data_IF_825254849950
#
_entry.id   IF_825254849950
#
_cell.length_a   1.000
_cell.length_b   1.000
_cell.length_c   1.000
_cell.angle_alpha   90.00
_cell.angle_beta   90.00
_cell.angle_gamma   90.00
#
_symmetry.space_group_name_H-M   'P 1'
#
loop_
_entity.id
_entity.type
_entity.pdbx_description
1 polymer ?
#
# COMPACT_ATOMS: atom_id res chain seq x y z
N UNK A 1 -4.56 -8.25 -23.58
CA UNK A 1 -4.57 -8.62 -22.30
C UNK A 1 -5.17 -10.38 -22.16
N UNK A 2 -6.01 -10.59 -23.35
CA UNK A 2 -6.85 -11.38 -23.20
C UNK A 2 -5.80 -13.21 -24.00
N UNK A 3 -4.85 -12.53 -24.82
CA UNK A 3 -4.09 -13.43 -25.35
C UNK A 3 -2.55 -13.39 -24.86
N UNK A 4 -2.46 -12.61 -24.00
CA UNK A 4 -1.06 -12.44 -22.99
C UNK A 4 -0.65 -13.73 -21.66
N UNK A 5 0.28 -14.34 -21.49
CA UNK A 5 0.40 -15.24 -20.82
C UNK A 5 0.30 -14.22 -19.43
N UNK A 6 -1.09 -15.25 -18.19
CA UNK A 6 -1.58 -14.66 -17.10
C UNK A 6 -2.75 -13.42 -17.39
N UNK A 7 -2.85 -12.96 -18.94
CA UNK A 7 -3.98 -12.06 -18.91
C UNK A 7 -5.66 -12.09 -18.92
N UNK A 8 -5.45 -13.27 -19.05
CA UNK A 8 -7.22 -14.04 -19.01
C UNK A 8 -7.27 -13.92 -16.91
N UNK A 9 -6.54 -14.17 -16.25
CA UNK A 9 -6.15 -13.76 -14.57
C UNK A 9 -6.86 -12.53 -14.36
N UNK A 10 -6.06 -11.78 -15.06
CA UNK A 10 -5.45 -10.26 -14.76
C UNK A 10 -7.35 -9.94 -14.83
N UNK A 11 -7.86 -10.41 -16.27
CA UNK A 11 -9.26 -9.74 -16.77
C UNK A 11 -10.69 -10.36 -16.07
N UNK A 12 -10.22 -11.66 -15.49
CA UNK A 12 -11.28 -12.01 -13.96
C UNK A 12 -10.89 -11.65 -12.55
N UNK A 13 -9.93 -11.28 -12.35
CA UNK A 13 -9.82 -11.30 -10.62
C UNK A 13 -9.03 -9.69 -10.67
N UNK A 14 -8.48 -9.08 -11.57
CA UNK A 14 -8.18 -7.58 -11.39
C UNK A 14 -8.78 -6.52 -12.01
N UNK A 15 -9.44 -6.83 -13.03
CA UNK A 15 -10.46 -5.71 -13.66
C UNK A 15 -11.83 -5.77 -13.55
N UNK A 16 -12.40 -4.25 -13.14
CA UNK A 16 -14.11 -4.38 -13.35
C UNK A 16 -14.50 -3.60 -14.10
N UNK A 17 -15.42 -4.98 -15.54
CA UNK A 17 -15.34 -4.59 -16.94
C UNK A 17 -17.10 -4.26 -16.46
N UNK A 18 -17.65 -2.61 -16.62
CA UNK A 18 -19.14 -2.54 -16.70
C UNK A 18 -19.66 -2.45 -17.62
N UNK A 19 -18.69 -3.20 -18.85
CA UNK A 19 -19.55 -2.75 -20.63
C UNK A 19 -19.60 -4.78 -20.87
N UNK A 20 -20.84 -4.55 -21.01
CA UNK A 20 -21.65 -6.17 -21.29
C UNK A 20 -21.06 -6.15 -22.74
N UNK A 21 -21.02 -5.37 -23.18
CA UNK A 21 -20.25 -5.51 -25.33
C UNK A 21 -19.11 -6.35 -25.09
N UNK A 22 -18.07 -5.70 -23.89
CA UNK A 22 -16.86 -5.75 -23.67
C UNK A 22 -16.97 -7.48 -22.94
N UNK A 23 -17.60 -7.52 -21.97
CA UNK A 23 -17.93 -8.85 -21.52
C UNK A 23 -18.13 -10.00 -22.23
N UNK A 24 -19.12 -9.71 -23.43
CA UNK A 24 -19.39 -10.77 -24.48
C UNK A 24 -18.31 -10.47 -25.65
N UNK A 25 -17.32 -10.03 -25.98
CA UNK A 25 -16.34 -9.72 -26.64
C UNK A 25 -14.97 -10.90 -25.74
N UNK A 26 -15.17 -10.78 -24.81
CA UNK A 26 -14.06 -11.41 -23.79
C UNK A 26 -14.76 -12.53 -23.55
N UNK A 27 -15.43 -12.94 -23.91
CA UNK A 27 -16.66 -14.52 -23.32
C UNK A 27 -16.06 -14.69 -21.84
N UNK A 28 -17.00 -13.33 -21.11
CA UNK A 28 -16.98 -13.60 -19.81
C UNK A 28 -18.04 -13.06 -19.67
N UNK A 29 -19.47 -13.42 -20.10
CA UNK A 29 -20.76 -13.42 -19.75
C UNK A 29 -20.79 -14.27 -19.07
N UNK A 30 -20.71 -15.27 -18.87
CA UNK A 30 -21.23 -16.50 -17.02
C UNK A 30 -20.46 -16.28 -16.11
N UNK A 31 -19.36 -15.14 -15.89
CA UNK A 31 -18.75 -14.29 -14.86
C UNK A 31 -19.87 -14.33 -14.06
N UNK A 32 -20.81 -14.41 -12.91
CA UNK A 32 -21.74 -14.21 -11.60
C UNK A 32 -21.04 -13.03 -11.55
N UNK A 33 -21.88 -11.78 -11.41
CA UNK A 33 -21.81 -10.78 -11.11
C UNK A 33 -21.54 -10.09 -9.37
N UNK A 34 -22.16 -11.21 -8.87
CA UNK A 34 -22.14 -10.87 -8.07
C UNK A 34 -21.40 -10.20 -6.76
N UNK A 35 -19.95 -10.03 -6.86
CA UNK A 35 -19.08 -9.39 -5.97
C UNK A 35 -18.19 -8.49 -6.95
N UNK A 36 -18.67 -8.31 -7.91
CA UNK A 36 -18.24 -7.60 -9.19
C UNK A 36 -18.34 -5.56 -8.53
N UNK A 37 -18.01 -5.49 -7.35
CA UNK A 37 -18.41 -3.94 -7.15
C UNK A 37 -17.82 -2.85 -7.83
N UNK A 38 -18.80 -1.80 -7.75
CA UNK A 38 -18.26 -0.89 -8.52
C UNK A 38 -17.65 0.15 -7.10
N UNK A 39 -17.01 1.10 -7.35
CA UNK A 39 -16.57 2.30 -6.43
C UNK A 39 -17.43 2.85 -5.69
N UNK A 40 -18.84 2.81 -5.83
CA UNK A 40 -20.00 3.38 -5.88
C UNK A 40 -20.40 2.76 -4.21
N UNK A 41 -20.39 1.02 -5.11
CA UNK A 41 -20.91 0.09 -4.44
C UNK A 41 -20.05 -0.30 -3.15
N UNK A 42 -18.79 -0.33 -3.05
CA UNK A 42 -17.80 -0.60 -2.51
C UNK A 42 -17.93 0.90 -1.15
N UNK A 43 -18.40 1.94 -1.57
CA UNK A 43 -17.95 2.77 -0.58
C UNK A 43 -19.31 2.70 0.15
N UNK A 44 -20.58 2.22 -0.41
CA UNK A 44 -21.80 2.08 0.40
C UNK A 44 -21.81 0.52 0.97
N UNK A 45 -21.26 -0.36 0.70
CA UNK A 45 -20.94 -1.71 1.41
C UNK A 45 -20.23 -1.17 2.94
N UNK A 46 -18.64 -0.45 2.72
CA UNK A 46 -18.26 0.08 4.34
C UNK A 46 -18.64 0.85 4.89
N UNK A 47 -19.31 1.96 4.46
CA UNK A 47 -20.31 2.87 5.16
C UNK A 47 -21.70 2.06 5.58
N UNK A 48 -22.43 1.43 5.50
CA UNK A 48 -23.56 1.12 5.36
C UNK A 48 -23.65 -0.63 5.71
N UNK A 49 -23.30 -1.09 4.74
CA UNK A 49 -23.14 -2.79 4.74
C UNK A 49 -22.64 -3.43 5.92
N UNK A 50 -23.48 -4.72 6.48
CA UNK A 50 -22.89 -5.64 7.85
C UNK A 50 -21.88 -5.86 7.37
N UNK A 51 -21.43 -6.61 8.43
CA UNK A 51 -19.98 -7.60 8.61
C UNK A 51 -19.98 -8.88 7.94
N UNK A 52 -21.24 -9.19 7.87
CA UNK A 52 -21.18 -10.60 7.18
C UNK A 52 -21.25 -10.02 5.57
N UNK A 53 -21.87 -9.16 4.86
CA UNK A 53 -21.44 -8.71 3.54
C UNK A 53 -20.38 -8.54 2.93
N UNK A 54 -19.58 -7.87 4.34
CA UNK A 54 -18.35 -7.03 4.07
C UNK A 54 -17.06 -8.23 4.03
N UNK A 55 -17.74 -10.04 5.35
CA UNK A 55 -16.87 -10.92 5.03
C UNK A 55 -17.09 -11.98 4.00
N UNK A 56 -17.73 -11.81 3.57
CA UNK A 56 -18.68 -12.63 2.33
C UNK A 56 -18.00 -12.26 1.02
N UNK A 57 -17.90 -10.88 0.90
CA UNK A 57 -17.43 -9.79 -0.11
C UNK A 57 -15.84 -9.99 0.07
N UNK A 58 -15.16 -10.55 0.93
CA UNK A 58 -13.50 -10.41 1.26
C UNK A 58 -13.06 -11.86 0.59
N UNK A 59 -14.22 -12.79 0.93
CA UNK A 59 -13.93 -13.96 0.73
C UNK A 59 -14.03 -14.60 -0.76
N UNK A 60 -15.20 -13.75 -1.37
CA UNK A 60 -15.58 -14.51 -3.00
C UNK A 60 -15.30 -13.46 -3.75
N UNK A 61 -14.93 -12.05 -3.65
CA UNK A 61 -14.78 -10.76 -4.54
C UNK A 61 -13.66 -11.30 -5.38
N UNK A 62 -13.45 -10.95 -6.57
CA UNK A 62 -12.14 -10.81 -7.17
C UNK A 62 -11.06 -9.91 -6.61
N UNK A 63 -9.78 -10.12 -6.59
CA UNK A 63 -8.32 -9.30 -6.64
C UNK A 63 -8.85 -7.67 -6.35
N UNK A 64 -9.76 -7.77 -7.23
CA UNK A 64 -9.39 -6.08 -7.71
C UNK A 64 -10.62 -5.28 -7.22
N UNK A 65 -11.35 -5.66 -6.70
CA UNK A 65 -12.25 -5.39 -5.58
C UNK A 65 -11.85 -5.00 -4.46
N UNK A 66 -10.96 -6.39 -3.88
CA UNK A 66 -10.74 -6.75 -2.64
C UNK A 66 -9.78 -5.17 -2.24
N UNK A 67 -8.69 -5.27 -3.82
CA UNK A 67 -7.51 -4.00 -3.73
C UNK A 67 -8.51 -2.58 -3.48
N UNK A 68 -9.39 -2.84 -4.05
CA UNK A 68 -10.53 -1.06 -3.92
C UNK A 68 -11.21 -1.08 -2.60
N UNK A 69 -11.72 -1.98 -2.25
CA UNK A 69 -12.05 -2.11 -0.55
C UNK A 69 -11.06 -1.54 0.44
N UNK A 70 -9.81 -1.87 0.40
CA UNK A 70 -8.44 -1.41 0.95
C UNK A 70 -8.11 -0.63 0.85
N UNK A 71 -8.32 0.02 -0.68
CA UNK A 71 -8.01 1.73 -0.96
C UNK A 71 -8.60 2.57 -0.60
N UNK A 72 -10.09 2.20 -0.49
CA UNK A 72 -11.50 2.98 0.17
C UNK A 72 -11.34 2.96 1.69
N UNK A 73 -11.24 1.86 2.09
CA UNK A 73 -10.88 2.03 3.75
C UNK A 73 -10.03 2.70 4.31
N UNK A 74 -8.98 3.41 3.41
CA UNK A 74 -7.67 4.15 4.02
C UNK A 74 -8.09 5.47 3.68
N UNK A 75 -8.91 5.28 2.58
CA UNK A 75 -9.40 7.16 2.12
C UNK A 75 -10.05 7.48 3.07
N UNK A 76 -11.08 6.69 3.30
CA UNK A 76 -12.28 7.41 4.04
C UNK A 76 -12.38 6.95 5.68
N UNK A 77 -11.45 6.54 6.08
CA UNK A 77 -10.71 6.42 7.62
C UNK A 77 -11.55 5.46 7.88
N UNK A 78 -12.17 4.63 7.83
CA UNK A 78 -13.34 3.89 8.06
C UNK A 78 -13.08 3.63 9.82
N UNK A 79 -14.59 4.36 10.10
CA UNK A 79 -14.73 4.63 11.67
C UNK A 79 -15.20 3.10 12.44
N UNK A 80 -15.58 2.64 11.53
CA UNK A 80 -16.12 1.16 12.12
C UNK A 80 -14.60 -0.23 12.46
N UNK A 81 -13.83 0.09 13.67
CA UNK A 81 -13.14 -0.55 14.52
C UNK A 81 -13.07 -2.15 13.95
N UNK A 82 -14.35 -2.90 13.86
CA UNK A 82 -14.99 -3.89 13.74
C UNK A 82 -14.89 -4.60 11.98
N UNK A 83 -15.15 -3.42 11.14
CA UNK A 83 -14.78 -3.71 9.65
C UNK A 83 -13.04 -3.54 9.62
N UNK A 84 -12.49 -2.49 9.94
CA UNK A 84 -11.04 -2.10 10.09
C UNK A 84 -10.12 -3.47 10.04
N UNK A 85 -10.62 -4.07 11.17
CA UNK A 85 -10.13 -5.32 11.69
C UNK A 85 -10.03 -7.13 10.52
N UNK A 86 -11.71 -7.00 10.51
CA UNK A 86 -11.74 -7.70 9.68
C UNK A 86 -11.21 -7.84 8.21
N UNK A 87 -10.96 -5.99 7.58
CA UNK A 87 -10.38 -5.90 6.53
C UNK A 87 -8.73 -6.39 6.89
N UNK A 88 -8.52 -6.39 8.24
CA UNK A 88 -6.48 -6.18 7.77
C UNK A 88 -6.67 -7.77 8.48
N UNK A 89 -7.45 -8.82 9.03
CA UNK A 89 -7.02 -10.13 8.76
C UNK A 89 -7.49 -10.96 7.85
N UNK A 90 -8.23 -10.74 6.80
CA UNK A 90 -8.42 -11.47 5.67
C UNK A 90 -7.31 -11.01 4.48
N UNK A 91 -6.81 -9.43 4.66
CA UNK A 91 -5.53 -8.63 3.16
C UNK A 91 -4.71 -8.90 3.65
N UNK A 92 -4.42 -9.27 5.49
CA UNK A 92 -3.08 -8.80 5.59
C UNK A 92 -2.72 -7.13 6.11
N UNK A 93 -3.59 -6.48 5.09
CA UNK A 93 -3.46 -4.69 5.20
C UNK A 93 -3.63 -3.89 6.74
N UNK A 94 -2.59 -3.59 7.38
CA UNK A 94 -3.03 -2.75 8.46
C UNK A 94 -3.74 -1.67 7.72
N UNK A 95 -4.57 -1.41 8.41
CA UNK A 95 -5.43 -0.11 8.03
C UNK A 95 -5.14 0.87 9.09
N UNK A 96 -4.74 0.86 10.03
CA UNK A 96 -4.61 1.96 10.92
C UNK A 96 -3.42 2.31 10.78
N UNK A 97 -2.13 1.73 10.29
CA UNK A 97 -0.71 2.36 10.20
C UNK A 97 -0.86 3.08 8.76
N UNK A 98 -1.86 2.32 7.94
CA UNK A 98 -1.97 3.09 6.62
C UNK A 98 -2.34 4.37 6.57
N UNK A 99 -3.34 4.07 7.45
CA UNK A 99 -4.72 5.45 7.69
C UNK A 99 -3.33 6.47 8.18
N UNK A 100 -2.52 6.38 8.94
CA UNK A 100 -1.71 7.54 9.75
C UNK A 100 -0.67 7.42 8.83
N UNK A 101 0.08 6.59 8.07
CA UNK A 101 0.54 7.14 6.47
C UNK A 101 -0.13 8.42 5.85
N UNK A 102 -1.06 7.89 5.34
CA UNK A 102 -2.07 8.75 4.38
C UNK A 102 -1.69 10.24 4.96
N UNK A 103 -2.28 10.04 6.22
CA UNK A 103 -2.50 11.20 6.96
C UNK A 103 -0.87 12.40 6.51
N UNK A 104 0.00 11.74 7.24
CA UNK A 104 1.08 12.78 7.51
C UNK A 104 1.63 12.85 6.14
N UNK A 105 1.56 11.97 4.86
CA UNK A 105 1.66 12.35 3.67
C UNK A 105 1.11 13.44 3.24
N UNK A 106 -0.73 14.08 3.61
CA UNK A 106 -1.47 14.33 3.22
C UNK A 106 -0.87 16.24 3.72
N UNK A 107 -0.27 16.05 5.27
CA UNK A 107 0.41 17.15 5.91
C UNK A 107 1.41 17.69 5.03
N UNK A 108 2.60 16.99 4.59
CA UNK A 108 3.55 17.67 4.27
C UNK A 108 3.57 18.18 2.93
N UNK A 109 2.40 18.00 1.72
CA UNK A 109 1.96 18.44 0.56
C UNK A 109 1.61 19.55 0.82
N UNK A 110 0.81 19.91 1.48
CA UNK A 110 0.05 21.60 2.22
C UNK A 110 0.93 22.15 2.68
N UNK A 111 2.63 21.58 3.17
CA UNK A 111 3.63 23.22 3.57
C UNK A 111 4.45 22.92 2.41
N UNK A 112 4.08 24.86 2.44
CA UNK A 112 4.82 25.06 0.70
C UNK A 112 6.35 25.34 1.13
N UNK A 113 7.54 25.07 0.55
CA UNK A 113 8.62 25.10 1.15
C UNK A 113 8.81 26.45 1.66
N UNK A 114 9.15 26.02 3.19
CA UNK A 114 9.80 27.38 3.84
C UNK A 114 11.41 27.89 3.12
N UNK A 115 11.95 28.68 2.48
CA UNK A 115 12.95 29.08 2.09
C UNK A 115 14.25 28.28 2.95
N UNK A 116 14.96 27.28 2.24
CA UNK A 116 16.31 27.39 2.39
C UNK A 116 17.24 28.58 2.77
N UNK A 117 17.29 29.22 4.05
CA UNK A 117 18.13 30.02 4.38
C UNK A 117 19.66 29.41 4.10
N UNK A 118 19.94 30.14 3.34
CA UNK A 118 21.53 29.89 2.68
C UNK A 118 22.51 30.17 3.74
N UNK A 119 22.86 28.90 4.49
CA UNK A 119 24.23 29.16 5.33
C UNK A 119 25.26 29.75 4.31
N UNK A 120 25.52 31.12 4.77
CA UNK A 120 26.52 31.41 4.64
C UNK A 120 28.62 31.17 4.41
N UNK A 121 28.83 30.57 3.92
CA UNK A 121 29.92 29.99 3.93
C UNK A 121 30.98 31.30 4.93
N UNK A 122 31.72 30.57 5.63
CA UNK A 122 32.96 31.60 6.60
C UNK A 122 34.12 31.16 6.15
N UNK A 123 35.11 31.75 5.66
CA UNK A 123 36.59 31.65 5.49
C UNK A 123 37.52 31.00 5.65
N UNK A 124 37.91 29.46 4.64
CA UNK A 124 38.77 29.01 5.56
C UNK A 124 40.39 29.91 5.13
N UNK A 125 41.18 29.60 6.25
CA UNK A 125 42.72 29.99 7.21
C UNK A 125 42.66 28.84 7.21
N UNK A 126 44.16 28.98 6.33
CA UNK A 126 44.93 27.61 5.91
C UNK A 126 45.98 27.81 7.05
N UNK A 127 46.56 26.44 7.79
CA UNK A 127 47.39 26.43 8.79
C UNK A 127 47.80 24.73 8.73
N UNK A 128 49.20 24.90 7.56
CA UNK A 128 49.55 23.32 7.68
C UNK A 128 49.97 23.06 9.16
N UNK A 129 49.75 21.23 9.26
CA UNK A 129 50.98 20.55 9.97
C UNK A 129 50.52 19.28 10.07
N UNK A 130 51.36 18.63 9.26
CA UNK A 130 51.17 16.91 9.31
C UNK A 130 52.34 16.86 10.43
N UNK A 131 52.95 15.57 10.78
CA UNK A 131 52.01 14.04 10.92
C UNK A 131 52.08 13.63 12.31
N UNK A 132 51.50 12.32 12.50
CA UNK A 132 52.39 11.58 13.24
C UNK A 132 51.24 10.03 12.94
N UNK A 133 52.09 9.10 12.23
CA UNK A 133 51.17 7.79 12.12
C UNK A 133 51.58 7.01 13.62
N UNK A 134 51.02 6.67 14.15
CA UNK A 134 51.04 5.17 15.56
C UNK A 134 50.34 4.43 14.92
N UNK A 135 50.76 2.82 15.02
CA UNK A 135 50.15 1.57 14.71
C UNK A 135 50.24 1.12 16.34
N UNK A 136 48.98 -0.14 15.91
CA UNK A 136 48.47 -1.13 16.47
C UNK A 136 48.67 -1.04 17.99
N UNK A 137 47.79 -2.43 18.59
CA UNK A 137 48.36 -3.61 18.24
C UNK A 137 46.69 -4.56 18.35
N UNK A 138 47.10 -5.49 17.78
CA UNK A 138 46.08 -7.00 17.49
C UNK A 138 45.93 -7.60 18.42
N UNK A 139 44.39 -7.56 18.93
CA UNK A 139 43.41 -8.30 20.32
C UNK A 139 43.67 -9.95 19.85
N UNK A 140 44.19 -11.25 19.76
CA UNK A 140 44.11 -12.76 20.19
C UNK A 140 42.26 -13.17 20.24
N UNK A 141 42.29 -13.70 19.03
CA UNK A 141 41.36 -14.71 18.94
C UNK A 141 42.10 -16.01 20.05
N UNK A 142 41.07 -16.57 20.68
CA UNK A 142 41.61 -18.05 21.41
C UNK A 142 40.47 -18.93 21.13
N UNK A 143 40.89 -20.31 20.93
CA UNK A 143 40.50 -20.93 20.18
C UNK A 143 40.21 -21.84 20.90
N UNK A 144 39.51 -22.73 21.32
CA UNK A 144 39.44 -23.69 22.67
C UNK A 144 38.76 -24.85 21.90
N UNK A 145 39.30 -25.80 21.56
CA UNK A 145 39.14 -27.14 21.60
C UNK A 145 38.68 -27.97 22.33
N UNK A 146 37.41 -28.58 22.55
CA UNK A 146 37.35 -30.05 22.84
C UNK A 146 35.71 -30.43 22.72
#
# INVERSE_FOLDING_TARGET
LQYAPGGEYMLKNCFIINDMDALTALNMENMEPEYFYTETEVRTLLESGTLDQLEDCLNFAPDGVIDLIKTIAVETELPDTRKRKLISEKTGLNIDNATMVNTVMATEEDSAPTEVKSRKAAPISTASSTPTRKAEPVSKYKVVSK
#
